data_IF_024750217492
#
_entry.id   IF_024750217492
#
_cell.length_a   1.000
_cell.length_b   1.000
_cell.length_c   1.000
_cell.angle_alpha   90.00
_cell.angle_beta   90.00
_cell.angle_gamma   90.00
#
_symmetry.space_group_name_H-M   'P 1'
#
loop_
_entity.id
_entity.type
_entity.pdbx_description
1 polymer ?
#
# COMPACT_ATOMS: atom_id res chain seq x y z
N UNK A 1 12.49 9.67 -6.49
CA UNK A 1 12.43 9.22 -5.08
C UNK A 1 11.94 10.08 -3.74
N UNK A 2 13.59 11.37 -3.78
CA UNK A 2 13.53 12.28 -2.48
C UNK A 2 12.01 13.01 -2.65
N UNK A 3 11.83 13.64 -3.64
CA UNK A 3 10.69 14.41 -3.29
C UNK A 3 9.27 13.34 -2.95
N UNK A 4 9.19 12.34 -3.63
CA UNK A 4 7.92 11.74 -3.60
C UNK A 4 8.03 10.54 -1.81
N UNK A 5 8.77 10.75 -1.22
CA UNK A 5 9.05 10.72 -0.27
C UNK A 5 8.56 11.90 0.78
N UNK A 6 9.61 12.38 0.89
CA UNK A 6 9.14 14.44 1.74
C UNK A 6 7.68 14.22 1.55
N UNK A 7 6.85 14.22 0.24
CA UNK A 7 5.61 14.61 0.39
C UNK A 7 4.56 13.45 0.89
N UNK A 8 5.12 11.86 0.85
CA UNK A 8 4.16 11.07 1.33
C UNK A 8 4.46 11.54 2.87
N UNK A 9 5.93 11.51 3.18
CA UNK A 9 5.96 11.82 5.31
C UNK A 9 5.54 13.13 5.68
N UNK A 10 5.42 13.93 4.52
CA UNK A 10 4.37 15.31 5.24
C UNK A 10 3.37 14.82 5.25
N UNK A 11 2.29 14.72 3.88
CA UNK A 11 1.19 13.99 4.18
C UNK A 11 0.52 12.74 5.45
N UNK A 12 1.61 12.56 6.32
CA UNK A 12 1.75 11.72 7.17
C UNK A 12 1.54 12.31 8.45
N UNK A 13 2.53 12.77 8.51
CA UNK A 13 2.61 14.18 9.80
C UNK A 13 1.55 14.96 10.01
N UNK A 14 0.73 15.71 8.61
CA UNK A 14 -0.15 16.32 8.65
C UNK A 14 -1.33 15.86 9.61
N UNK A 15 -1.88 14.50 8.76
CA UNK A 15 -2.40 13.17 9.10
C UNK A 15 -2.44 13.13 10.57
N UNK A 16 -1.29 12.87 11.64
CA UNK A 16 -0.75 12.44 12.36
C UNK A 16 -1.31 14.00 13.57
N UNK A 17 -1.43 15.09 13.02
CA UNK A 17 -1.78 15.92 13.48
C UNK A 17 -3.14 16.77 13.73
N UNK A 18 -3.87 15.62 13.03
CA UNK A 18 -5.36 15.93 13.45
C UNK A 18 -5.94 16.37 11.78
N UNK A 19 -5.32 16.79 11.27
CA UNK A 19 -5.70 17.07 9.58
C UNK A 19 -6.22 15.91 8.95
N UNK A 20 -8.06 16.32 8.81
CA UNK A 20 -8.62 15.45 8.54
C UNK A 20 -8.65 15.25 7.06
N UNK A 21 -9.03 14.08 6.74
CA UNK A 21 -9.21 14.03 5.04
C UNK A 21 -7.77 14.00 3.95
N UNK A 22 -6.46 13.68 4.95
CA UNK A 22 -5.30 13.07 4.31
C UNK A 22 -5.82 12.06 3.39
N UNK A 23 -4.92 11.78 1.79
CA UNK A 23 -5.27 10.53 1.45
C UNK A 23 -4.07 10.50 0.17
N UNK A 24 -3.37 9.24 0.55
CA UNK A 24 -2.46 8.77 -0.01
C UNK A 24 -2.96 7.64 -0.98
N UNK A 25 -1.66 7.23 -1.75
CA UNK A 25 -1.47 5.52 -2.49
C UNK A 25 -0.27 5.13 -1.56
N UNK A 26 -0.59 3.96 -0.95
CA UNK A 26 0.38 3.22 0.03
C UNK A 26 0.05 2.31 -0.26
N UNK A 27 1.49 1.10 -0.45
CA UNK A 27 1.55 -0.21 -0.69
C UNK A 27 1.83 -0.83 0.94
N UNK A 28 0.47 -1.53 1.19
CA UNK A 28 -0.11 -1.93 2.86
C UNK A 28 -0.72 -3.04 3.05
N UNK A 29 -0.77 -3.53 3.96
CA UNK A 29 -1.59 -4.92 4.56
C UNK A 29 -2.95 -4.33 4.14
N UNK A 30 -3.57 -5.43 3.18
CA UNK A 30 -4.50 -5.36 2.59
C UNK A 30 -5.40 -6.31 2.06
N UNK A 31 -6.89 -6.32 1.98
CA UNK A 31 -8.07 -7.69 1.88
C UNK A 31 -8.53 -7.36 0.81
N UNK A 32 -7.97 -6.16 0.27
CA UNK A 32 -9.00 -5.75 -1.63
C UNK A 32 -8.73 -6.28 -2.48
N UNK A 33 -7.78 -7.37 -2.34
CA UNK A 33 -7.23 -8.50 -3.34
C UNK A 33 -6.97 -9.52 -3.12
N UNK A 34 -6.61 -10.55 -3.68
CA UNK A 34 -5.75 -11.90 -3.34
C UNK A 34 -4.53 -11.99 -2.80
N UNK A 35 -4.13 -10.42 -2.77
CA UNK A 35 -2.74 -10.49 -2.23
C UNK A 35 -2.59 -9.72 -0.46
N UNK A 36 -2.13 -10.49 -0.03
CA UNK A 36 -2.12 -9.96 1.52
C UNK A 36 -1.10 -9.11 1.63
N UNK A 37 -0.60 -8.19 0.77
CA UNK A 37 -0.21 -6.31 0.70
C UNK A 37 -0.75 -6.12 -0.62
N UNK A 38 -1.21 -4.59 -1.00
CA UNK A 38 -1.34 -4.47 -2.04
C UNK A 38 -1.72 -2.55 -1.80
N UNK A 39 -1.58 -1.48 -3.23
CA UNK A 39 -1.24 -0.98 -2.74
C UNK A 39 -2.73 0.01 -3.60
N UNK A 40 -3.28 0.85 -2.71
CA UNK A 40 -4.61 1.31 -2.57
C UNK A 40 -4.55 2.66 -2.01
N UNK A 41 -5.59 3.88 -2.35
CA UNK A 41 -5.65 4.66 -2.02
C UNK A 41 -6.27 4.59 -0.62
N UNK A 42 -5.51 5.67 0.58
CA UNK A 42 -5.72 5.40 2.11
C UNK A 42 -6.26 6.29 2.61
N UNK A 43 -6.76 6.46 3.11
CA UNK A 43 -7.18 7.76 4.67
C UNK A 43 -6.17 7.54 5.83
N UNK A 44 -5.42 8.71 5.99
CA UNK A 44 -4.57 9.09 7.23
C UNK A 44 -5.30 9.45 8.13
N UNK A 45 -4.98 9.08 9.38
CA UNK A 45 -4.72 9.72 10.42
C UNK A 45 -4.43 9.60 11.63
N UNK A 46 -4.46 9.87 12.77
CA UNK A 46 -3.75 10.15 14.13
C UNK A 46 -2.85 8.88 14.35
N UNK A 47 -3.34 7.85 14.13
CA UNK A 47 -2.80 6.72 14.63
C UNK A 47 -2.23 6.04 12.79
N UNK A 48 -1.95 6.18 11.53
CA UNK A 48 -1.31 5.87 10.49
C UNK A 48 -3.04 5.56 9.98
N UNK A 49 -2.40 4.32 8.90
CA UNK A 49 -3.71 4.10 8.08
C UNK A 49 -4.98 4.02 8.98
N UNK A 50 -5.72 4.86 9.06
CA UNK A 50 -7.53 4.83 9.46
C UNK A 50 -8.39 4.05 8.42
N UNK A 51 -8.71 3.80 6.94
CA UNK A 51 -9.16 3.64 6.72
C UNK A 51 -8.63 3.53 4.78
N UNK A 52 -8.66 2.29 4.64
CA UNK A 52 -8.24 1.51 3.14
C UNK A 52 -9.75 1.98 2.13
N UNK A 53 -9.69 2.94 0.64
CA UNK A 53 -10.54 3.12 -0.06
C UNK A 53 -10.96 1.83 -0.84
N UNK A 54 -10.22 1.31 -1.02
CA UNK A 54 -9.87 -0.11 -2.29
C UNK A 54 -9.50 0.40 -3.50
N UNK A 55 -10.29 -0.54 -4.42
CA UNK A 55 -9.29 -0.01 -5.78
C UNK A 55 -10.68 0.65 -6.84
N UNK A 56 -11.39 0.93 -6.13
CA UNK A 56 -12.59 1.64 -7.11
C UNK A 56 -13.39 0.80 -8.11
N UNK A 57 -13.95 1.80 -9.31
CA UNK A 57 -14.22 0.78 -10.32
C UNK A 57 -13.37 0.62 -11.38
N UNK A 58 -12.66 0.04 -12.23
CA UNK A 58 -11.79 -0.52 -13.33
C UNK A 58 -12.29 0.16 -14.48
N UNK A 59 -11.95 0.25 -15.40
CA UNK A 59 -11.75 -0.07 -16.50
C UNK A 59 -11.61 -0.76 -16.97
N UNK A 60 -12.15 -2.12 -18.89
CA UNK A 60 -11.60 -3.07 -18.92
C UNK A 60 -9.28 -3.39 -18.85
N UNK A 61 -9.76 -2.06 -19.55
CA UNK A 61 -7.77 -1.89 -19.69
C UNK A 61 -7.21 -2.28 -17.93
N UNK A 62 -7.70 -2.03 -17.40
CA UNK A 62 -7.20 -1.89 -16.08
C UNK A 62 -7.10 -3.29 -15.07
N UNK A 63 -8.05 -3.50 -15.51
CA UNK A 63 -8.85 -4.98 -15.16
C UNK A 63 -7.27 -6.08 -15.71
N UNK A 64 -7.18 -6.61 -16.90
CA UNK A 64 -6.57 -7.24 -17.51
C UNK A 64 -4.99 -6.96 -16.76
N UNK A 65 -4.55 -5.48 -16.34
CA UNK A 65 -3.55 -5.20 -16.03
C UNK A 65 -3.18 -5.80 -14.44
N UNK A 66 -4.64 -5.52 -13.96
CA UNK A 66 -5.01 -6.48 -12.23
C UNK A 66 -4.51 -7.78 -12.41
N UNK A 67 -4.92 -8.49 -13.57
CA UNK A 67 -4.19 -10.25 -13.86
C UNK A 67 -3.85 -10.24 -14.10
N UNK A 68 -2.65 -9.61 -14.51
CA UNK A 68 -1.18 -9.67 -14.82
C UNK A 68 -0.75 -9.63 -13.65
N UNK A 69 -0.70 -8.47 -12.62
CA UNK A 69 0.49 -8.01 -11.37
C UNK A 69 0.47 -9.03 -10.32
N UNK A 70 -1.17 -9.61 -10.27
CA UNK A 70 -1.66 -10.12 -8.96
C UNK A 70 -0.48 -11.32 -8.84
N UNK A 71 -0.26 -12.38 -9.70
CA UNK A 71 0.45 -13.87 -9.41
C UNK A 71 2.36 -13.34 -9.26
N UNK A 72 2.73 -12.38 -10.15
CA UNK A 72 3.61 -11.32 -9.87
C UNK A 72 4.17 -11.02 -8.55
N UNK A 73 3.23 -10.25 -7.83
CA UNK A 73 3.00 -9.69 -6.58
C UNK A 73 2.67 -10.54 -5.02
N UNK A 74 2.42 -11.94 -5.88
CA UNK A 74 1.93 -12.62 -4.56
C UNK A 74 3.52 -13.47 -4.60
N UNK A 75 4.10 -13.51 -5.72
CA UNK A 75 5.83 -13.39 -5.53
C UNK A 75 6.67 -13.18 -4.87
N UNK A 76 6.66 -11.56 -4.85
CA UNK A 76 7.12 -10.96 -4.72
C UNK A 76 7.18 -10.75 -2.98
N UNK A 77 5.97 -10.63 -2.45
CA UNK A 77 5.21 -11.19 -1.04
C UNK A 77 6.34 -12.26 -0.61
N UNK A 78 5.40 -13.37 -1.17
CA UNK A 78 5.95 -14.54 -0.64
C UNK A 78 7.98 -14.88 -0.44
N UNK A 79 8.33 -14.03 -0.96
CA UNK A 79 10.18 -14.17 -1.10
C UNK A 79 10.21 -13.21 -0.37
N UNK A 80 10.03 -11.95 0.04
CA UNK A 80 10.39 -11.19 1.34
C UNK A 80 9.85 -11.78 2.72
N UNK A 81 8.84 -12.16 2.84
CA UNK A 81 8.39 -13.28 4.07
C UNK A 81 9.28 -14.35 4.20
N UNK A 82 9.58 -14.62 3.57
CA UNK A 82 10.83 -16.05 3.27
C UNK A 82 12.03 -15.80 3.96
N UNK A 83 12.38 -14.47 3.41
CA UNK A 83 13.68 -13.92 3.87
C UNK A 83 13.28 -13.67 5.16
N UNK A 84 12.77 -12.38 5.39
CA UNK A 84 12.47 -12.17 6.57
C UNK A 84 12.16 -13.19 7.70
N UNK A 85 11.31 -14.47 7.55
CA UNK A 85 11.67 -15.71 8.81
C UNK A 85 13.15 -16.13 8.22
N UNK A 86 14.09 -16.35 7.54
CA UNK A 86 15.03 -17.03 7.39
C UNK A 86 16.29 -16.39 7.57
N UNK A 87 16.24 -14.88 7.78
CA UNK A 87 17.59 -13.96 8.13
C UNK A 87 17.71 -13.95 9.71
N UNK A 88 19.27 -14.31 9.64
CA UNK A 88 20.20 -14.26 10.46
C UNK A 88 20.82 -13.16 11.35
N UNK A 89 20.82 -12.19 11.96
CA UNK A 89 21.47 -11.13 12.15
C UNK A 89 23.23 -11.68 12.12
N UNK A 90 23.65 -11.17 11.57
CA UNK A 90 25.92 -11.31 11.60
C UNK A 90 26.00 -10.53 12.44
#
# INVERSE_FOLDING_TARGET
MAYSGVRFATSLMEAMTGRAGVVECAFVQSDVSECEFFATPITLGPNGVERNMGIGKLNEYEIELLKIVIPELKKNIKRGKEFAATFKPV
#
